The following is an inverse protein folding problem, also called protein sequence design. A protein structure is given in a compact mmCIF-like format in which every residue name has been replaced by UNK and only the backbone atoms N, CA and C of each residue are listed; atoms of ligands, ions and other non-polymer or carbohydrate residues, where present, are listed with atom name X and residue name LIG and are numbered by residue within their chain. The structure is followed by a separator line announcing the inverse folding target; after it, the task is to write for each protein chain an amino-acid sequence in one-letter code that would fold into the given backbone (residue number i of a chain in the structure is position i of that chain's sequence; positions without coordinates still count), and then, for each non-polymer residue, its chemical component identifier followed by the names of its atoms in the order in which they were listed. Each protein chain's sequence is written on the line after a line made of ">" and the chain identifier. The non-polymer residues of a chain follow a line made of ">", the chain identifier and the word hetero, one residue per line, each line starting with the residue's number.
data_IF_185135748420
#
_entry.id   IF_185135748420
#
_cell.length_a   1.000
_cell.length_b   1.000
_cell.length_c   1.000
_cell.angle_alpha   90.00
_cell.angle_beta   90.00
_cell.angle_gamma   90.00
#
_symmetry.space_group_name_H-M   'P 1'
#
loop_
_entity.id
_entity.type
_entity.pdbx_description
1 polymer ?
#
# COMPACT_ATOMS: atom_id res chain seq x y z
N UNK A 1 -12.14 -75.81 -33.29
CA UNK A 1 -13.28 -74.59 -32.95
C UNK A 1 -12.28 -73.52 -32.32
N UNK A 2 -11.54 -72.58 -33.19
CA UNK A 2 -10.53 -71.71 -32.33
C UNK A 2 -11.57 -70.32 -32.55
N UNK A 3 -11.67 -69.77 -31.35
CA UNK A 3 -12.55 -68.34 -30.91
C UNK A 3 -11.72 -67.81 -30.99
N UNK A 4 -11.36 -66.90 -31.61
CA UNK A 4 -10.49 -65.55 -31.85
C UNK A 4 -11.43 -64.27 -31.02
N UNK A 5 -10.43 -64.01 -29.83
CA UNK A 5 -11.61 -62.62 -29.08
C UNK A 5 -10.18 -61.51 -29.37
N UNK A 6 -11.04 -61.12 -30.34
CA UNK A 6 -10.76 -59.04 -30.42
C UNK A 6 -10.87 -58.61 -29.50
N UNK A 7 -10.11 -58.17 -28.94
CA UNK A 7 -9.57 -57.04 -27.87
C UNK A 7 -9.96 -55.37 -28.31
N UNK A 8 -11.22 -54.85 -28.31
CA UNK A 8 -11.00 -53.58 -28.91
C UNK A 8 -10.42 -52.42 -27.58
N UNK A 9 -9.04 -52.24 -28.22
CA UNK A 9 -8.91 -51.26 -27.28
C UNK A 9 -9.40 -49.59 -27.48
N UNK A 10 -10.62 -49.25 -26.94
CA UNK A 10 -10.86 -47.90 -27.05
C UNK A 10 -10.06 -47.10 -26.49
N UNK A 11 -9.29 -46.52 -27.11
CA UNK A 11 -8.43 -45.11 -26.67
C UNK A 11 -9.06 -44.13 -26.77
N UNK A 12 -9.78 -43.95 -25.19
CA UNK A 12 -9.85 -42.88 -24.59
C UNK A 12 -8.99 -41.44 -24.54
N UNK A 13 -9.24 -40.91 -26.37
CA UNK A 13 -8.56 -39.72 -25.99
C UNK A 13 -8.89 -38.50 -24.80
N UNK A 14 -8.00 -38.44 -23.58
CA UNK A 14 -7.85 -37.45 -23.18
C UNK A 14 -8.13 -36.27 -23.98
N UNK A 15 -9.29 -35.27 -24.46
CA UNK A 15 -9.04 -34.27 -24.65
C UNK A 15 -8.78 -33.05 -23.75
N UNK A 16 -7.48 -32.55 -23.25
CA UNK A 16 -7.36 -31.83 -22.57
C UNK A 16 -8.00 -30.45 -23.19
N UNK A 17 -9.40 -30.40 -21.66
CA UNK A 17 -9.35 -28.81 -21.79
C UNK A 17 -9.00 -27.88 -21.86
N UNK A 18 -9.02 -26.65 -22.93
CA UNK A 18 -8.63 -25.69 -23.13
C UNK A 18 -7.88 -24.89 -21.59
N UNK A 19 -6.72 -24.20 -21.73
CA UNK A 19 -6.72 -23.58 -20.44
C UNK A 19 -7.39 -22.10 -20.13
N UNK A 20 -7.87 -22.51 -18.77
CA UNK A 20 -9.01 -20.87 -18.39
C UNK A 20 -8.30 -19.80 -18.66
N UNK A 21 -9.35 -19.19 -19.53
CA UNK A 21 -9.23 -17.62 -19.60
C UNK A 21 -8.45 -16.83 -18.75
N UNK A 22 -7.54 -15.87 -18.81
CA UNK A 22 -6.48 -14.80 -17.86
C UNK A 22 -7.50 -14.33 -17.48
N UNK A 23 -6.90 -13.76 -15.65
CA UNK A 23 -8.03 -13.06 -14.65
C UNK A 23 -7.69 -11.87 -15.14
N UNK A 24 -9.64 -11.05 -15.52
CA UNK A 24 -9.54 -9.68 -15.99
C UNK A 24 -8.89 -8.77 -14.65
N UNK A 25 -9.03 -7.84 -14.66
CA UNK A 25 -8.31 -6.54 -13.92
C UNK A 25 -8.98 -6.14 -12.80
N UNK A 26 -10.17 -6.69 -13.38
CA UNK A 26 -11.57 -6.84 -12.04
C UNK A 26 -11.30 -7.87 -11.13
N UNK A 27 -11.12 -8.88 -11.65
CA UNK A 27 -10.77 -10.08 -10.48
C UNK A 27 -9.53 -10.20 -9.87
N UNK A 28 -8.09 -9.46 -10.62
CA UNK A 28 -6.90 -9.52 -9.92
C UNK A 28 -7.13 -8.05 -8.59
N UNK A 29 -8.02 -6.75 -8.97
CA UNK A 29 -8.35 -5.98 -7.89
C UNK A 29 -8.48 -6.55 -6.67
N UNK A 30 -9.95 -7.66 -7.48
CA UNK A 30 -10.79 -8.26 -5.99
C UNK A 30 -10.21 -9.39 -5.34
N UNK A 31 -9.09 -9.49 -5.70
CA UNK A 31 -8.38 -10.87 -5.41
C UNK A 31 -7.55 -10.06 -3.99
N UNK A 32 -6.48 -8.66 -4.68
CA UNK A 32 -5.98 -7.76 -3.56
C UNK A 32 -6.37 -7.48 -2.41
N UNK A 33 -8.10 -7.00 -2.65
CA UNK A 33 -8.76 -6.58 -1.76
C UNK A 33 -9.14 -7.67 -0.56
N UNK A 34 -9.22 -8.91 -1.35
CA UNK A 34 -9.67 -10.14 -0.29
C UNK A 34 -8.43 -10.79 0.49
N UNK A 35 -6.97 -10.29 -0.07
CA UNK A 35 -5.74 -10.43 0.50
C UNK A 35 -5.74 -9.36 2.37
N UNK A 36 -5.75 -7.98 1.84
CA UNK A 36 -5.77 -6.80 2.70
C UNK A 36 -6.91 -7.54 3.89
N UNK A 37 -7.37 -8.77 3.68
CA UNK A 37 -8.15 -8.76 5.55
C UNK A 37 -9.10 -7.82 6.05
N UNK A 38 -10.04 -6.65 4.99
CA UNK A 38 -10.53 -5.72 5.72
C UNK A 38 -11.35 -4.98 4.82
N UNK A 39 -12.47 -4.63 5.10
CA UNK A 39 -13.62 -4.36 4.25
C UNK A 39 -13.75 -2.96 4.19
N UNK A 40 -12.97 -1.77 4.86
CA UNK A 40 -12.86 -0.50 4.90
C UNK A 40 -12.56 0.17 3.93
N UNK A 41 -12.86 1.85 3.29
CA UNK A 41 -12.62 2.70 2.98
C UNK A 41 -11.35 2.29 1.76
N UNK A 42 -10.26 2.45 2.69
CA UNK A 42 -9.18 2.52 2.32
C UNK A 42 -8.70 0.95 1.45
N UNK A 43 -9.22 -0.48 2.03
CA UNK A 43 -9.15 -1.44 1.00
C UNK A 43 -9.87 -1.24 -0.28
N UNK A 44 -11.17 -0.66 0.11
CA UNK A 44 -11.20 -0.13 -1.34
C UNK A 44 -10.93 1.14 -2.35
N UNK A 45 -10.32 1.37 -1.90
CA UNK A 45 -9.50 2.81 -2.34
C UNK A 45 -7.54 1.61 -3.50
N UNK A 46 -7.24 0.90 -2.21
CA UNK A 46 -6.32 -0.02 -2.95
C UNK A 46 -6.96 -1.01 -3.74
N UNK A 47 -7.79 -1.92 -4.16
CA UNK A 47 -8.79 -2.26 -4.88
C UNK A 47 -8.70 -1.86 -5.78
N UNK A 48 -9.42 -0.04 -5.73
CA UNK A 48 -9.97 0.60 -7.20
C UNK A 48 -8.04 1.09 -7.94
N UNK A 49 -7.43 1.32 -6.93
CA UNK A 49 -5.70 1.39 -7.28
C UNK A 49 -5.21 0.50 -8.16
N UNK A 50 -5.68 -0.94 -8.27
CA UNK A 50 -4.97 -1.98 -8.84
C UNK A 50 -5.90 -2.03 -9.92
N UNK A 51 -7.10 -2.11 -10.06
CA UNK A 51 -7.93 -2.09 -11.02
C UNK A 51 -7.40 -1.19 -11.80
N UNK A 52 -7.31 0.38 -11.66
CA UNK A 52 -6.94 1.54 -12.31
C UNK A 52 -5.77 1.29 -12.61
N UNK A 53 -4.96 0.97 -12.31
CA UNK A 53 -3.32 0.81 -12.98
C UNK A 53 -3.44 -0.84 -13.68
N UNK A 54 -3.99 -1.57 -13.29
CA UNK A 54 -3.85 -2.73 -14.32
C UNK A 54 -4.47 -2.32 -15.54
N UNK A 55 -6.01 -1.72 -16.15
CA UNK A 55 -6.34 -1.41 -17.21
C UNK A 55 -5.67 -0.67 -17.63
N UNK A 56 -5.29 0.74 -17.45
CA UNK A 56 -5.09 2.21 -17.89
C UNK A 56 -3.22 1.96 -18.28
N UNK A 57 -2.76 0.74 -17.44
CA UNK A 57 -0.89 0.55 -17.67
C UNK A 57 -1.78 -0.79 -18.37
N UNK A 58 -2.19 -1.52 -18.94
CA UNK A 58 -2.46 -2.55 -19.93
C UNK A 58 -1.55 -4.08 -19.01
N UNK A 59 -2.02 -4.29 -18.19
CA UNK A 59 -0.93 -5.25 -17.21
C UNK A 59 -1.01 -6.96 -18.16
N UNK A 60 -0.50 -7.39 -18.25
CA UNK A 60 -0.16 -8.65 -19.38
C UNK A 60 -0.45 -9.71 -18.76
N UNK A 61 -1.21 -10.35 -19.21
CA UNK A 61 -2.42 -11.94 -18.86
C UNK A 61 -1.00 -12.61 -17.57
N UNK A 62 -0.18 -12.77 -17.91
CA UNK A 62 0.71 -13.17 -16.68
C UNK A 62 0.95 -12.13 -15.44
N UNK A 63 1.34 -11.38 -15.41
CA UNK A 63 1.34 -10.28 -14.03
C UNK A 63 -0.13 -10.49 -13.32
N UNK A 64 -1.17 -10.56 -14.64
CA UNK A 64 -2.40 -10.70 -14.02
C UNK A 64 -2.75 -12.05 -12.70
N UNK A 65 -2.18 -13.11 -13.87
CA UNK A 65 -2.25 -14.74 -13.45
C UNK A 65 -1.38 -14.57 -12.03
N UNK A 66 -0.54 -14.44 -11.91
CA UNK A 66 0.33 -13.93 -10.74
C UNK A 66 0.08 -13.41 -9.65
N UNK A 67 -0.89 -12.22 -10.19
CA UNK A 67 -1.64 -11.21 -8.56
C UNK A 67 -2.83 -12.27 -8.20
N UNK A 68 -2.71 -12.86 -8.89
CA UNK A 68 -4.47 -13.30 -8.51
C UNK A 68 -4.15 -15.03 -7.85
N UNK A 69 -3.09 -15.24 -8.23
CA UNK A 69 -1.82 -16.73 -7.65
C UNK A 69 -1.51 -16.36 -6.00
N UNK A 70 -1.18 -15.12 -5.93
CA UNK A 70 -0.32 -14.53 -4.31
C UNK A 70 -1.46 -15.31 -3.22
N UNK A 71 -1.06 -15.56 -2.08
CA UNK A 71 -1.50 -16.13 -1.27
C UNK A 71 -1.70 -15.20 -0.01
N UNK A 72 -0.79 -13.99 0.06
CA UNK A 72 -0.54 -13.12 1.08
C UNK A 72 -0.04 -11.71 0.05
N UNK A 73 -0.83 -10.53 1.04
CA UNK A 73 -0.32 -8.91 0.57
C UNK A 73 1.30 -9.00 0.82
N UNK A 74 1.95 -9.51 1.00
CA UNK A 74 3.17 -9.45 1.48
C UNK A 74 4.22 -10.19 0.61
N UNK A 75 3.42 -10.71 -0.03
CA UNK A 75 4.31 -11.56 -1.27
C UNK A 75 4.16 -10.73 -2.58
N UNK A 76 3.72 -9.95 -2.96
CA UNK A 76 3.42 -9.17 -4.27
C UNK A 76 4.58 -8.96 -4.67
N UNK A 77 6.29 -9.10 -4.41
CA UNK A 77 7.04 -8.54 -4.93
C UNK A 77 7.23 -9.04 -6.11
N UNK A 78 7.04 -10.60 -6.40
CA UNK A 78 7.41 -11.34 -7.37
C UNK A 78 6.92 -10.57 -8.66
N UNK A 79 5.01 -10.79 -8.47
CA UNK A 79 4.36 -9.97 -9.23
C UNK A 79 4.39 -8.78 -10.13
N UNK A 80 5.17 -7.95 -9.14
CA UNK A 80 4.97 -6.21 -8.91
C UNK A 80 6.88 -6.43 -10.11
N UNK A 81 7.45 -7.23 -9.92
CA UNK A 81 9.00 -7.68 -10.55
C UNK A 81 8.54 -8.17 -12.10
N UNK A 82 7.42 -8.12 -12.62
CA UNK A 82 7.15 -8.65 -13.92
C UNK A 82 6.61 -6.87 -14.37
N UNK A 83 6.52 -6.06 -13.11
CA UNK A 83 5.77 -5.10 -14.22
C UNK A 83 6.81 -4.10 -14.99
N UNK A 84 6.75 -3.42 -15.63
CA UNK A 84 7.74 -2.60 -16.61
C UNK A 84 8.36 -1.50 -15.07
N UNK A 85 9.31 -1.14 -15.24
CA UNK A 85 9.78 0.14 -14.52
C UNK A 85 8.56 1.18 -14.41
N UNK A 86 7.69 1.93 -15.26
CA UNK A 86 7.04 3.01 -15.97
C UNK A 86 5.40 2.44 -14.90
N UNK A 87 5.18 0.99 -15.59
CA UNK A 87 3.97 0.34 -14.65
C UNK A 87 4.12 0.39 -12.61
N UNK A 88 5.39 -0.08 -12.31
CA UNK A 88 5.76 0.04 -11.09
C UNK A 88 5.64 1.35 -10.63
N UNK A 89 6.36 2.59 -11.06
CA UNK A 89 6.44 3.94 -10.72
C UNK A 89 5.03 4.19 -10.66
N UNK A 90 4.27 4.45 -11.44
CA UNK A 90 2.64 4.64 -11.75
C UNK A 90 1.80 4.05 -10.30
N UNK A 91 1.65 2.61 -10.09
CA UNK A 91 1.50 1.88 -9.14
C UNK A 91 2.04 2.23 -8.25
N UNK A 92 3.33 2.43 -7.07
CA UNK A 92 3.95 2.87 -6.28
C UNK A 92 3.30 4.38 -6.06
N UNK A 93 3.20 5.45 -7.08
CA UNK A 93 3.07 6.58 -6.77
C UNK A 93 1.04 6.67 -6.22
N UNK A 94 0.11 5.77 -6.60
CA UNK A 94 -1.07 5.76 -6.73
C UNK A 94 -1.00 4.72 -5.12
N UNK A 95 -0.47 3.82 -4.96
CA UNK A 95 -0.63 3.28 -3.41
C UNK A 95 -0.15 4.24 -2.24
N UNK A 96 1.20 5.24 -2.71
CA UNK A 96 1.31 6.17 -1.64
C UNK A 96 0.59 7.34 -1.73
N UNK A 97 -0.57 7.88 -2.99
CA UNK A 97 -1.51 8.63 -2.58
C UNK A 97 -2.29 8.38 -1.39
N UNK A 98 -3.04 6.81 -1.44
CA UNK A 98 -3.81 6.35 -0.94
C UNK A 98 -3.74 6.19 0.60
N UNK A 99 -2.35 5.69 1.01
CA UNK A 99 -1.86 5.68 2.11
C UNK A 99 -2.01 7.01 2.33
N UNK A 100 -1.84 7.94 1.69
CA UNK A 100 -1.51 9.65 2.18
C UNK A 100 -2.65 9.90 2.83
N UNK A 101 -3.81 9.89 1.79
CA UNK A 101 -5.51 10.27 1.93
C UNK A 101 -6.09 9.24 3.12
N UNK A 102 -5.65 8.31 3.27
CA UNK A 102 -5.40 6.69 4.75
C UNK A 102 -5.31 7.93 6.15
N UNK A 103 -4.21 8.37 5.70
CA UNK A 103 -3.72 8.94 7.17
C UNK A 103 -4.00 10.54 7.57
N UNK A 104 -4.32 10.80 6.44
CA UNK A 104 -4.83 12.45 6.39
C UNK A 104 -6.67 12.25 6.88
N UNK A 105 -7.24 10.83 6.61
CA UNK A 105 -8.30 10.73 7.46
C UNK A 105 -8.17 10.65 8.80
N UNK A 106 -7.30 9.53 9.79
CA UNK A 106 -6.86 9.27 10.80
C UNK A 106 -6.33 10.36 11.51
N UNK A 107 -5.91 11.29 11.13
CA UNK A 107 -5.05 12.12 11.94
C UNK A 107 -5.58 13.86 11.34
N UNK A 108 -5.41 14.29 12.51
CA UNK A 108 -5.81 16.33 12.09
C UNK A 108 -4.65 16.63 11.49
N UNK A 109 -4.83 17.53 10.76
CA UNK A 109 -3.91 17.95 9.50
C UNK A 109 -2.95 18.71 10.08
N UNK A 110 -2.67 19.68 11.74
CA UNK A 110 -1.77 20.15 12.26
C UNK A 110 -0.41 18.74 12.36
N UNK A 111 -0.76 17.85 12.79
CA UNK A 111 -0.13 16.58 13.30
C UNK A 111 0.50 16.17 11.95
N UNK A 112 0.04 15.99 10.98
CA UNK A 112 0.56 15.83 9.57
C UNK A 112 1.65 16.59 9.45
N UNK A 113 1.51 18.00 9.42
CA UNK A 113 2.40 18.90 9.68
C UNK A 113 3.28 18.87 10.07
N UNK A 114 2.80 18.57 11.69
CA UNK A 114 4.35 18.37 12.52
C UNK A 114 5.19 17.19 11.99
N UNK A 115 4.66 16.03 11.70
CA UNK A 115 5.40 14.81 11.44
C UNK A 115 6.14 15.18 9.79
N UNK A 116 5.79 15.70 9.12
CA UNK A 116 6.44 16.79 8.17
C UNK A 116 7.57 17.67 8.51
N UNK A 117 7.32 17.87 9.62
CA UNK A 117 8.29 19.14 9.85
C UNK A 117 9.86 18.65 10.69
N UNK A 118 9.54 17.27 11.62
CA UNK A 118 9.91 16.65 11.93
C UNK A 118 10.86 15.44 11.03
N UNK A 119 10.24 15.41 10.34
CA UNK A 119 10.71 14.22 9.44
C UNK A 119 12.24 15.33 8.33
N UNK A 120 11.30 16.57 8.07
CA UNK A 120 12.71 17.77 7.36
C UNK A 120 13.86 17.71 8.13
N UNK A 121 13.81 18.57 9.82
CA UNK A 121 14.40 18.60 10.69
C UNK A 121 15.51 16.76 11.20
N UNK A 122 14.82 16.22 10.91
CA UNK A 122 15.65 14.71 10.98
C UNK A 122 16.67 14.63 9.63
N UNK A 123 16.44 15.31 8.63
CA UNK A 123 17.56 15.38 7.66
C UNK A 123 18.41 16.39 7.46
N UNK A 124 18.22 17.57 8.68
CA UNK A 124 19.35 18.58 8.62
C UNK A 124 20.85 18.73 9.44
N UNK A 125 21.53 18.61 8.50
CA UNK A 125 22.88 18.43 8.42
C UNK A 125 23.43 19.32 10.33
N UNK A 126 23.07 20.37 10.48
CA UNK A 126 23.05 21.43 11.44
C UNK A 126 22.70 20.64 12.71
N UNK A 127 21.83 19.71 12.73
CA UNK A 127 21.53 18.59 13.87
C UNK A 127 22.36 17.59 13.96
N UNK A 128 23.24 17.47 15.54
CA UNK A 128 23.99 16.12 15.36
C UNK A 128 23.52 15.08 15.24
N UNK A 129 23.60 13.49 15.05
CA UNK A 129 22.73 12.72 15.05
C UNK A 129 21.72 11.81 15.66
N UNK A 130 22.42 12.18 17.08
CA UNK A 130 21.30 12.49 18.28
C UNK A 130 20.27 12.59 18.57
N UNK A 131 20.63 14.04 18.37
CA UNK A 131 19.34 14.82 18.41
C UNK A 131 18.43 14.52 17.14
N UNK A 132 18.38 14.17 15.68
CA UNK A 132 18.02 13.82 14.87
C UNK A 132 17.04 12.74 15.47
N UNK A 133 17.90 11.42 15.94
CA UNK A 133 17.30 10.50 16.26
C UNK A 133 16.01 10.54 17.58
N UNK A 134 16.65 11.37 18.41
CA UNK A 134 15.27 11.18 19.44
C UNK A 134 14.49 12.39 19.46
N UNK A 135 14.35 13.09 17.78
CA UNK A 135 13.24 13.68 17.71
C UNK A 135 12.21 12.49 16.86
N UNK A 136 13.13 11.75 15.84
CA UNK A 136 12.33 10.40 15.04
C UNK A 136 11.09 9.87 16.49
N UNK A 137 11.81 8.95 18.02
CA UNK A 137 11.51 8.67 18.94
C UNK A 137 10.07 9.12 19.71
N UNK A 138 11.02 10.61 19.93
CA UNK A 138 9.44 11.05 20.18
C UNK A 138 8.41 11.78 19.46
N UNK A 139 8.89 11.44 17.46
CA UNK A 139 7.48 11.38 17.32
C UNK A 139 6.58 10.11 17.48
N UNK A 140 7.23 8.91 17.24
CA UNK A 140 7.01 7.57 17.45
C UNK A 140 6.10 7.78 18.66
N UNK A 141 6.89 7.98 19.65
CA UNK A 141 6.12 7.99 21.05
C UNK A 141 4.75 9.30 21.09
N UNK A 142 4.78 10.25 20.07
CA UNK A 142 3.56 10.61 20.23
C UNK A 142 2.10 10.30 19.49
N UNK A 143 2.78 9.89 18.62
CA UNK A 143 1.97 8.93 17.37
C UNK A 143 1.08 8.05 18.35
N UNK A 144 1.74 7.10 18.92
CA UNK A 144 0.62 5.90 19.81
C UNK A 144 -0.32 6.54 20.92
N UNK A 145 -0.23 7.98 21.21
CA UNK A 145 -1.54 8.47 22.10
C UNK A 145 -2.57 9.11 20.77
N UNK A 146 -2.29 9.25 19.57
CA UNK A 146 -3.28 9.80 18.44
C UNK A 146 -3.92 8.57 18.60
N UNK A 147 -4.83 7.72 19.48
CA UNK A 147 -6.00 7.23 19.28
C UNK A 147 -7.63 7.78 20.21
N UNK A 148 -8.50 7.20 19.70
CA UNK A 148 -9.58 7.74 19.78
C UNK A 148 -9.88 8.76 19.55
N UNK A 149 -9.66 9.07 18.22
CA UNK A 149 -9.64 10.47 17.79
C UNK A 149 -11.15 10.82 17.02
N UNK A 150 -12.41 9.66 16.99
CA UNK A 150 -13.43 9.97 17.01
C UNK A 150 -14.19 9.90 17.85
N UNK A 151 -14.06 10.62 18.83
CA UNK A 151 -14.32 11.55 20.29
C UNK A 151 -13.95 13.36 19.92
N UNK A 152 -14.90 14.03 19.42
CA UNK A 152 -14.66 15.24 19.03
C UNK A 152 -13.56 16.11 19.79
N UNK A 153 -13.71 16.17 20.94
CA UNK A 153 -12.95 17.12 21.99
C UNK A 153 -11.13 16.14 21.97
N UNK A 154 -11.14 14.78 22.27
CA UNK A 154 -9.91 14.32 21.92
C UNK A 154 -9.10 14.84 20.61
N UNK A 155 -10.14 14.91 19.61
CA UNK A 155 -9.87 15.07 18.27
C UNK A 155 -9.16 16.54 18.19
N UNK A 156 -9.84 17.25 18.94
CA UNK A 156 -9.44 19.43 18.91
C UNK A 156 -8.06 18.98 19.96
N UNK A 157 -7.63 18.26 20.88
CA UNK A 157 -6.99 18.60 21.62
C UNK A 157 -5.63 18.16 20.94
N UNK A 158 -5.62 16.93 20.73
CA UNK A 158 -4.53 16.20 19.62
C UNK A 158 -4.31 17.41 18.67
N UNK A 159 -4.86 17.68 17.77
CA UNK A 159 -5.44 19.23 16.94
C UNK A 159 -4.37 19.86 17.37
N UNK A 160 -4.39 21.03 18.27
CA UNK A 160 -4.17 22.13 19.03
C UNK A 160 -2.52 21.67 19.55
N UNK A 161 -2.31 20.34 19.94
CA UNK A 161 -1.25 19.80 20.50
C UNK A 161 -0.21 20.33 19.47
N UNK A 162 -0.64 19.15 18.08
CA UNK A 162 -0.28 19.17 17.56
C UNK A 162 0.42 20.84 16.30
N UNK A 163 -0.32 21.64 16.63
CA UNK A 163 -0.23 22.56 15.96
C UNK A 163 0.83 24.00 16.59
N UNK A 164 0.62 23.48 17.88
CA UNK A 164 1.59 24.26 19.13
C UNK A 164 3.02 23.60 18.59
N UNK A 165 3.09 22.47 18.51
CA UNK A 165 4.22 21.60 18.34
C UNK A 165 4.94 21.77 17.02
N UNK A 166 4.31 21.83 15.83
CA UNK A 166 4.92 22.29 14.78
C UNK A 166 4.92 23.70 14.74
N UNK A 167 4.40 24.30 15.07
CA UNK A 167 5.42 25.96 14.71
C UNK A 167 6.21 26.45 15.74
N UNK A 168 6.55 25.43 17.53
CA UNK A 168 7.89 25.15 17.94
C UNK A 168 9.03 24.61 16.66
N UNK A 169 8.68 23.59 15.99
CA UNK A 169 9.18 23.42 15.17
C UNK A 169 10.00 24.06 13.99
N UNK A 170 8.45 24.95 13.60
CA UNK A 170 9.32 25.81 12.42
C UNK A 170 10.09 26.85 12.71
N UNK A 171 9.96 27.78 14.18
CA UNK A 171 10.92 28.56 14.92
C UNK A 171 12.03 27.86 15.05
N UNK A 172 12.43 26.55 15.45
CA UNK A 172 13.26 25.50 16.10
C UNK A 172 14.48 25.60 14.77
N UNK A 173 13.65 25.16 13.68
CA UNK A 173 14.29 24.98 12.03
C UNK A 173 14.76 26.19 11.60
N UNK A 174 14.34 27.20 11.86
CA UNK A 174 14.51 28.50 11.29
C UNK A 174 15.65 29.15 12.20
N UNK A 175 15.34 29.00 13.27
CA UNK A 175 17.10 29.50 13.95
C UNK A 175 18.14 28.78 13.54
N UNK A 176 17.91 27.07 13.59
CA UNK A 176 19.41 26.67 13.12
C UNK A 176 19.41 26.41 11.71
N UNK A 177 18.83 27.01 10.92
CA UNK A 177 19.24 27.52 9.95
C UNK A 177 18.97 26.09 8.94
N UNK A 178 17.79 25.26 9.36
CA UNK A 178 17.39 24.02 8.71
C UNK A 178 15.90 24.14 7.13
N UNK A 179 16.61 23.92 6.41
CA UNK A 179 15.23 24.19 5.20
C UNK A 179 14.46 22.95 5.37
N UNK A 180 12.96 23.75 6.18
CA UNK A 180 11.62 23.49 6.18
C UNK A 180 10.70 22.99 5.65
#
# INVERSE_FOLDING_TARGET
>A
MRVLFVVMLAACRHGSAPPPPPPTCVETAAHVRTLLGREDQHAREIQQVFQTRCRDDQWAPDVRACMVSTQSFKDPKHCKARLSIAQRSHLDADLQAAAAAERARQYPPPCLLYQELVDKMATCDKLPPSAREAMRTGLDALKQNWTGLDDPRRYKDVSDACKAAAEAMRQAGTSLGCAL
#
